data_IF_426858650182
#
_entry.id   IF_426858650182
#
_cell.length_a   1.000
_cell.length_b   1.000
_cell.length_c   1.000
_cell.angle_alpha   90.00
_cell.angle_beta   90.00
_cell.angle_gamma   90.00
#
_symmetry.space_group_name_H-M   'P 1'
#
loop_
_entity.id
_entity.type
_entity.pdbx_description
1 polymer ?
#
# COMPACT_ATOMS: atom_id res chain seq x y z
N UNK A 1 -18.38 20.46 52.19
CA UNK A 1 -18.56 20.16 50.79
C UNK A 1 -18.01 21.02 50.12
N UNK A 2 -16.77 21.64 49.37
CA UNK A 2 -16.56 22.77 49.02
C UNK A 2 -16.89 22.25 47.27
N UNK A 3 -18.21 22.68 47.26
CA UNK A 3 -18.31 23.24 45.27
C UNK A 3 -17.37 23.85 44.59
N UNK A 4 -16.41 23.08 44.06
CA UNK A 4 -16.12 23.73 42.71
C UNK A 4 -16.51 24.02 41.73
N UNK A 5 -16.58 25.48 41.04
CA UNK A 5 -17.67 25.56 40.14
C UNK A 5 -17.17 24.65 38.36
N UNK A 6 -17.75 23.91 38.04
CA UNK A 6 -17.92 23.43 36.91
C UNK A 6 -17.32 24.25 35.74
N UNK A 7 -18.32 25.88 35.96
CA UNK A 7 -17.35 26.97 35.10
C UNK A 7 -15.82 26.73 34.84
N UNK A 8 -14.99 26.65 35.73
CA UNK A 8 -13.46 27.27 35.32
C UNK A 8 -12.85 26.59 34.44
N UNK A 9 -13.16 25.30 34.13
CA UNK A 9 -12.98 23.92 33.37
C UNK A 9 -13.40 24.10 32.08
N UNK A 10 -14.41 24.76 32.18
CA UNK A 10 -14.92 25.37 30.37
C UNK A 10 -14.13 26.82 29.90
N UNK A 11 -13.76 27.36 31.21
CA UNK A 11 -13.35 28.84 30.41
C UNK A 11 -11.97 28.63 30.09
N UNK A 12 -11.20 27.73 30.94
CA UNK A 12 -9.86 26.76 30.76
C UNK A 12 -9.83 26.52 29.45
N UNK A 13 -10.38 25.60 28.90
CA UNK A 13 -10.26 24.72 27.66
C UNK A 13 -10.90 25.89 26.83
N UNK A 14 -11.90 26.57 26.67
CA UNK A 14 -12.17 27.65 25.86
C UNK A 14 -11.01 28.43 25.41
N UNK A 15 -10.26 29.22 26.22
CA UNK A 15 -9.33 29.94 25.94
C UNK A 15 -7.78 29.03 25.54
N UNK A 16 -7.69 28.06 25.84
CA UNK A 16 -6.54 27.32 25.33
C UNK A 16 -6.77 26.79 23.64
N UNK A 17 -7.88 26.57 23.54
CA UNK A 17 -8.39 26.28 22.00
C UNK A 17 -8.36 27.63 20.96
N UNK A 18 -9.00 28.76 21.85
CA UNK A 18 -8.68 29.77 21.11
C UNK A 18 -7.07 30.10 20.72
N UNK A 19 -6.04 30.40 21.85
CA UNK A 19 -5.29 30.03 21.91
C UNK A 19 -4.65 29.21 20.69
N UNK A 20 -4.77 28.37 20.55
CA UNK A 20 -4.34 27.20 19.36
C UNK A 20 -4.71 27.98 18.47
N UNK A 21 -5.92 28.29 17.78
CA UNK A 21 -6.34 28.85 16.63
C UNK A 21 -5.70 30.31 16.20
N UNK A 22 -4.82 31.19 17.54
CA UNK A 22 -4.29 32.01 16.68
C UNK A 22 -2.64 31.99 16.51
N UNK A 23 -2.41 30.65 17.47
CA UNK A 23 -0.87 30.41 17.37
C UNK A 23 -0.64 29.29 15.33
N UNK A 24 -1.68 29.35 15.22
CA UNK A 24 -1.88 28.21 13.96
C UNK A 24 -1.78 29.51 12.40
N UNK A 25 -2.94 30.53 13.28
CA UNK A 25 -2.96 31.53 11.88
C UNK A 25 -1.23 32.47 12.28
N UNK A 26 -0.68 32.52 12.74
CA UNK A 26 0.90 33.11 12.87
C UNK A 26 1.18 32.55 12.39
N UNK A 27 1.51 31.01 12.18
CA UNK A 27 2.60 29.86 11.50
C UNK A 27 2.22 30.23 9.81
N UNK A 28 1.52 30.52 9.43
CA UNK A 28 1.07 30.06 7.92
C UNK A 28 1.77 31.67 7.28
N UNK A 29 2.47 31.43 6.18
CA UNK A 29 2.65 32.82 5.87
C UNK A 29 2.13 33.13 4.48
N UNK A 30 2.24 34.37 4.38
CA UNK A 30 1.18 34.97 3.45
C UNK A 30 1.12 34.93 1.73
N UNK A 31 1.83 33.63 1.58
CA UNK A 31 2.28 33.44 0.17
C UNK A 31 1.02 32.38 -0.36
N UNK A 32 0.27 31.76 0.35
CA UNK A 32 -0.65 30.83 0.27
C UNK A 32 -2.50 30.95 0.18
N UNK A 33 -2.25 32.53 -0.06
CA UNK A 33 -3.75 32.63 0.06
C UNK A 33 -4.64 32.34 -1.20
N UNK A 34 -4.02 31.70 -2.10
CA UNK A 34 -5.11 31.14 -3.06
C UNK A 34 -5.71 29.70 -3.02
N UNK A 35 -5.14 29.35 -2.49
CA UNK A 35 -5.91 27.64 -2.57
C UNK A 35 -6.47 26.67 -2.00
N UNK A 36 -6.60 27.97 0.10
CA UNK A 36 -7.12 27.38 1.13
C UNK A 36 -8.86 27.92 0.55
N UNK A 37 -8.94 28.96 -0.08
CA UNK A 37 -10.47 29.29 -0.24
C UNK A 37 -11.34 28.38 -0.96
N UNK A 38 -10.58 27.55 -2.12
CA UNK A 38 -11.57 26.59 -2.87
C UNK A 38 -11.88 25.00 -1.91
N UNK A 39 -11.62 24.86 -0.54
CA UNK A 39 -11.82 23.98 0.52
C UNK A 39 -13.16 23.94 1.29
N UNK A 40 -13.03 25.51 1.63
CA UNK A 40 -14.49 26.01 2.43
C UNK A 40 -15.90 25.54 1.95
N UNK A 41 -16.00 25.56 0.38
CA UNK A 41 -17.15 25.16 0.03
C UNK A 41 -17.99 24.09 0.08
N UNK A 42 -16.70 22.83 0.91
CA UNK A 42 -17.14 21.65 0.99
C UNK A 42 -18.29 21.07 2.23
N UNK A 43 -18.18 22.17 3.41
CA UNK A 43 -18.90 21.38 4.18
C UNK A 43 -19.93 22.60 5.21
N UNK A 44 -20.85 22.90 4.44
CA UNK A 44 -21.92 23.52 4.91
C UNK A 44 -23.00 22.04 4.59
N UNK A 45 -23.70 22.46 6.08
CA UNK A 45 -25.07 21.64 5.88
C UNK A 45 -24.77 19.64 6.54
N UNK A 46 -24.63 19.87 8.21
CA UNK A 46 -24.27 18.73 8.26
C UNK A 46 -24.50 18.44 9.98
N UNK A 47 -25.43 19.45 10.25
CA UNK A 47 -26.69 18.28 11.54
C UNK A 47 -25.48 18.32 13.11
N UNK A 48 -26.25 19.27 13.93
CA UNK A 48 -25.89 19.46 15.14
C UNK A 48 -27.34 18.71 15.50
N UNK A 49 -27.52 17.45 16.39
CA UNK A 49 -28.46 17.32 17.11
C UNK A 49 -28.24 16.32 18.32
N UNK A 50 -28.87 15.65 19.06
CA UNK A 50 -29.35 14.76 20.29
C UNK A 50 -28.21 14.92 21.57
N UNK A 51 -28.62 15.24 22.60
CA UNK A 51 -29.73 15.67 23.66
C UNK A 51 -29.98 14.67 24.30
N UNK A 52 -29.33 14.13 25.74
CA UNK A 52 -30.37 13.87 26.73
C UNK A 52 -31.07 12.33 26.87
N UNK A 53 -30.41 11.34 27.64
CA UNK A 53 -31.37 10.41 28.78
C UNK A 53 -30.47 9.39 28.91
N UNK A 54 -30.82 9.10 30.20
CA UNK A 54 -31.98 9.27 31.21
C UNK A 54 -31.09 8.92 32.79
N UNK A 55 -32.11 9.62 33.44
CA UNK A 55 -32.00 8.90 35.28
C UNK A 55 -32.77 7.65 35.46
N UNK A 56 -32.26 6.94 36.02
CA UNK A 56 -33.11 5.62 36.49
C UNK A 56 -32.83 5.43 37.85
N UNK A 57 -33.09 5.59 38.80
CA UNK A 57 -32.65 5.45 40.15
C UNK A 57 -32.71 3.80 40.86
N UNK A 58 -31.75 3.68 41.54
CA UNK A 58 -32.24 2.31 42.18
C UNK A 58 -31.74 2.66 43.86
N UNK A 59 -32.88 2.65 44.59
CA UNK A 59 -32.53 2.66 46.14
C UNK A 59 -32.12 1.69 46.20
N UNK A 60 -31.15 1.00 47.03
CA UNK A 60 -31.29 -0.10 47.89
C UNK A 60 -30.92 -0.11 49.40
N UNK A 61 -31.91 0.14 49.99
CA UNK A 61 -31.95 0.48 51.89
C UNK A 61 -30.67 -1.24 52.47
N UNK A 62 -30.10 -0.29 53.37
CA UNK A 62 -29.56 -0.24 55.07
C UNK A 62 -29.47 -2.12 55.03
N UNK A 63 -28.75 -2.89 55.57
CA UNK A 63 -28.27 -3.47 56.60
C UNK A 63 -27.52 -3.37 57.10
N UNK A 64 -27.32 -2.55 58.62
CA UNK A 64 -26.35 -2.82 59.29
C UNK A 64 -26.25 -4.11 60.07
N UNK A 65 -25.29 -4.56 60.50
CA UNK A 65 -24.98 -4.81 62.10
C UNK A 65 -23.44 -4.88 62.69
N UNK A 66 -23.08 -4.79 63.95
CA UNK A 66 -21.04 -4.61 63.46
C UNK A 66 -21.24 -5.66 64.67
N UNK A 67 -19.37 -5.41 64.84
CA UNK A 67 -18.71 -6.33 65.27
C UNK A 67 -17.54 -6.80 64.02
N UNK A 68 -16.31 -7.12 64.48
CA UNK A 68 -15.19 -6.21 65.67
C UNK A 68 -13.72 -6.57 65.11
N UNK A 69 -13.04 -5.94 65.47
CA UNK A 69 -11.50 -6.03 65.72
C UNK A 69 -10.08 -6.98 64.66
N UNK A 70 -9.49 -5.77 64.99
CA UNK A 70 -8.52 -5.93 64.49
C UNK A 70 -7.39 -6.67 63.03
N UNK A 71 -6.74 -6.26 62.09
CA UNK A 71 -6.23 -6.35 61.34
C UNK A 71 -5.16 -5.29 61.06
N UNK A 72 -3.98 -4.68 61.05
CA UNK A 72 -3.34 -3.69 60.71
C UNK A 72 -3.03 -3.36 59.31
N UNK A 73 -3.27 -2.47 58.52
CA UNK A 73 -3.43 -2.10 57.00
C UNK A 73 -1.92 -1.65 56.87
N UNK A 74 -0.62 -2.80 56.99
CA UNK A 74 0.09 -3.27 55.81
C UNK A 74 0.31 -3.19 54.81
N UNK A 75 0.60 -2.21 53.72
CA UNK A 75 0.89 -2.71 52.18
C UNK A 75 -0.45 -3.08 51.06
N UNK A 76 -1.29 -2.02 50.76
CA UNK A 76 -2.02 -1.58 49.63
C UNK A 76 -1.16 -0.87 48.32
N UNK A 77 -0.27 0.24 48.72
CA UNK A 77 0.30 1.23 48.32
C UNK A 77 1.51 0.94 47.90
N UNK A 78 2.50 -0.19 48.03
CA UNK A 78 3.44 -1.01 47.11
C UNK A 78 2.84 -1.74 45.82
N UNK A 79 1.78 -2.61 46.18
CA UNK A 79 1.55 -3.38 44.99
C UNK A 79 0.61 -2.80 43.78
N UNK A 80 0.32 -1.28 44.01
CA UNK A 80 0.12 -0.50 43.05
C UNK A 80 1.02 0.00 42.26
N UNK A 81 1.95 0.75 43.06
CA UNK A 81 3.36 1.24 42.62
C UNK A 81 3.84 0.01 41.60
N UNK A 82 3.89 -0.79 41.47
CA UNK A 82 4.59 -1.85 40.19
C UNK A 82 3.81 -2.28 39.15
N UNK A 83 2.29 -2.05 39.22
CA UNK A 83 1.40 -2.37 38.64
C UNK A 83 1.10 -0.92 37.50
N UNK A 84 1.69 0.09 37.70
CA UNK A 84 1.65 1.28 37.08
C UNK A 84 3.17 2.03 37.22
N UNK A 85 4.34 1.21 36.72
CA UNK A 85 5.24 1.51 36.30
C UNK A 85 4.94 3.17 35.11
N UNK A 86 5.52 3.83 35.77
CA UNK A 86 5.31 5.46 34.60
C UNK A 86 5.86 4.81 33.18
N UNK A 87 5.32 5.47 32.10
CA UNK A 87 5.56 5.78 30.97
C UNK A 87 7.11 6.59 30.97
N UNK A 88 8.28 5.43 30.25
CA UNK A 88 9.54 5.84 30.89
C UNK A 88 9.88 6.88 29.63
N UNK A 89 10.53 7.85 29.25
CA UNK A 89 11.52 8.42 27.95
C UNK A 89 11.70 7.33 27.82
N UNK A 90 12.41 6.51 28.04
CA UNK A 90 13.03 5.36 27.26
C UNK A 90 12.03 4.43 26.24
N UNK A 91 10.75 4.71 26.82
CA UNK A 91 9.65 4.26 26.14
C UNK A 91 9.48 4.50 24.96
N UNK A 92 9.16 5.71 25.08
CA UNK A 92 8.89 6.46 24.17
C UNK A 92 10.05 7.03 22.83
N UNK A 93 11.81 7.11 23.37
CA UNK A 93 12.26 7.08 22.50
C UNK A 93 12.53 5.77 21.18
N UNK A 94 12.33 4.98 22.13
CA UNK A 94 12.47 2.94 21.18
C UNK A 94 11.29 3.02 20.77
N UNK A 95 10.31 3.49 20.91
CA UNK A 95 9.04 3.46 19.71
C UNK A 95 9.23 4.74 18.67
N UNK A 96 9.86 5.39 18.86
CA UNK A 96 9.91 6.66 18.02
C UNK A 96 11.08 6.13 17.02
N UNK A 97 12.10 5.84 17.66
CA UNK A 97 13.23 4.87 16.92
C UNK A 97 12.24 3.72 15.72
N UNK A 98 11.87 2.66 16.80
CA UNK A 98 10.99 1.49 15.64
C UNK A 98 10.11 2.25 14.61
N UNK A 99 9.75 3.31 15.20
CA UNK A 99 8.37 3.75 14.04
C UNK A 99 9.74 4.33 12.86
N UNK A 100 10.37 5.19 13.26
CA UNK A 100 11.59 5.94 12.06
C UNK A 100 11.50 4.43 11.31
N UNK A 101 12.52 2.99 11.71
CA UNK A 101 13.11 2.39 10.80
C UNK A 101 12.05 1.45 10.17
N UNK A 102 10.75 1.42 10.89
CA UNK A 102 9.37 0.65 10.46
C UNK A 102 9.41 1.68 8.83
N UNK A 103 9.14 3.04 8.59
CA UNK A 103 9.08 3.92 7.75
C UNK A 103 9.97 3.69 6.70
N UNK A 104 11.41 3.85 7.10
CA UNK A 104 12.54 3.64 6.14
C UNK A 104 12.30 2.09 5.26
N UNK A 105 11.78 1.15 6.15
CA UNK A 105 12.00 -0.09 5.60
C UNK A 105 10.70 0.04 4.47
N UNK A 106 9.82 0.57 4.88
CA UNK A 106 8.31 0.51 4.30
C UNK A 106 8.74 0.90 2.61
N UNK A 107 9.41 2.51 2.62
CA UNK A 107 9.81 3.37 1.95
C UNK A 107 10.21 2.56 1.08
N UNK A 108 11.67 1.64 0.78
CA UNK A 108 12.63 0.62 0.27
C UNK A 108 11.38 -0.58 -0.59
N UNK A 109 10.25 -1.02 0.37
CA UNK A 109 9.70 -1.75 -0.36
C UNK A 109 8.42 -1.09 -1.44
N UNK A 110 8.27 -0.11 -1.06
CA UNK A 110 7.14 0.94 -1.76
C UNK A 110 8.05 1.47 -3.37
N UNK A 111 8.92 1.88 -3.09
CA UNK A 111 10.12 2.40 -4.00
C UNK A 111 10.32 1.24 -4.76
N UNK A 112 10.99 0.06 -4.94
CA UNK A 112 10.73 -1.07 -5.74
C UNK A 112 9.35 -1.71 -6.31
N UNK A 113 8.19 -1.56 -5.61
CA UNK A 113 7.05 -1.86 -6.19
C UNK A 113 6.90 -0.76 -7.37
N UNK A 114 7.57 0.49 -6.91
CA UNK A 114 6.79 1.30 -7.88
C UNK A 114 7.86 1.26 -9.25
N UNK A 115 9.32 1.39 -8.97
CA UNK A 115 10.09 1.16 -10.07
C UNK A 115 9.80 -0.54 -10.83
N UNK A 116 9.39 -1.48 -10.60
CA UNK A 116 8.89 -2.91 -11.21
C UNK A 116 7.18 -2.16 -11.80
N UNK A 117 6.85 -1.19 -11.27
CA UNK A 117 5.23 -0.84 -11.90
C UNK A 117 5.72 -0.09 -13.30
N UNK A 118 6.59 0.95 -13.01
CA UNK A 118 6.70 1.72 -14.15
C UNK A 118 7.55 1.25 -15.01
N UNK A 119 8.10 -0.48 -14.85
CA UNK A 119 8.90 -1.24 -16.27
C UNK A 119 7.38 -1.64 -17.05
N UNK A 120 6.47 -2.29 -15.82
CA UNK A 120 5.25 -2.80 -16.88
C UNK A 120 4.48 -1.91 -17.43
N UNK A 121 4.24 -0.81 -16.68
CA UNK A 121 3.71 0.82 -17.63
C UNK A 121 3.98 1.11 -19.44
N UNK A 122 5.40 1.12 -18.80
CA UNK A 122 6.30 0.99 -20.01
C UNK A 122 5.85 -0.22 -21.51
N UNK A 123 6.11 -1.55 -20.80
CA UNK A 123 6.18 -2.49 -21.46
C UNK A 123 4.82 -2.90 -21.49
N UNK A 124 3.82 -2.50 -21.57
CA UNK A 124 2.39 -2.85 -21.77
C UNK A 124 1.75 -2.47 -23.39
N UNK A 125 2.31 -1.29 -23.95
CA UNK A 125 1.82 -1.14 -24.92
C UNK A 125 2.64 -1.84 -26.33
N UNK A 126 4.02 -1.73 -25.79
CA UNK A 126 4.89 -3.08 -26.80
C UNK A 126 4.03 -4.47 -26.70
N UNK A 127 4.01 -4.73 -25.70
CA UNK A 127 3.43 -6.36 -25.61
C UNK A 127 2.06 -6.77 -26.29
N UNK A 128 1.29 -5.32 -25.76
CA UNK A 128 -0.16 -5.48 -26.41
C UNK A 128 0.15 -5.37 -28.35
N UNK A 129 0.61 -4.67 -28.70
CA UNK A 129 1.12 -4.44 -30.12
C UNK A 129 1.34 -6.00 -30.57
N UNK A 130 2.42 -6.41 -30.00
CA UNK A 130 3.07 -7.78 -30.60
C UNK A 130 1.57 -9.08 -30.23
N UNK A 131 0.79 -8.71 -29.32
CA UNK A 131 0.01 -9.37 -28.88
C UNK A 131 -1.08 -9.04 -30.28
N UNK A 132 -1.16 -7.97 -30.38
CA UNK A 132 -2.48 -7.47 -31.46
C UNK A 132 -1.98 -8.08 -32.81
N UNK A 133 -0.44 -8.06 -33.33
CA UNK A 133 -0.24 -8.40 -34.50
C UNK A 133 -0.50 -10.14 -34.59
N UNK A 134 0.19 -10.58 -33.37
CA UNK A 134 0.06 -12.44 -33.73
C UNK A 134 -1.80 -12.74 -33.80
N UNK A 135 -2.62 -12.14 -32.74
CA UNK A 135 -3.78 -12.57 -32.91
C UNK A 135 -4.92 -12.13 -34.37
N UNK A 136 -3.61 -10.63 -35.20
CA UNK A 136 -4.62 -10.26 -36.10
C UNK A 136 -4.26 -11.70 -37.40
N UNK A 137 -3.15 -12.02 -37.11
CA UNK A 137 -2.63 -13.36 -38.50
C UNK A 137 -3.17 -14.68 -38.27
N UNK A 138 -4.27 -14.64 -36.68
CA UNK A 138 -5.28 -15.66 -36.46
C UNK A 138 -6.21 -15.83 -36.99
N UNK A 139 -6.65 -16.90 -38.27
CA UNK A 139 -8.29 -16.99 -38.03
C UNK A 139 -8.91 -17.52 -37.34
N UNK A 140 -10.45 -16.75 -36.92
CA UNK A 140 -11.52 -17.33 -36.07
C UNK A 140 -11.90 -18.70 -36.57
N UNK A 141 -11.07 -19.71 -37.39
CA UNK A 141 -11.49 -20.96 -37.23
C UNK A 141 -10.79 -21.53 -35.77
N UNK A 142 -9.72 -20.62 -35.77
CA UNK A 142 -9.15 -21.01 -34.09
C UNK A 142 -9.84 -20.62 -33.04
N UNK A 143 -10.96 -20.11 -32.76
CA UNK A 143 -11.84 -19.98 -31.59
C UNK A 143 -12.28 -21.30 -31.27
N UNK A 144 -12.72 -22.05 -32.34
CA UNK A 144 -13.09 -23.38 -31.91
C UNK A 144 -11.51 -24.52 -30.98
N UNK A 145 -10.98 -24.13 -30.72
CA UNK A 145 -10.05 -24.89 -29.70
C UNK A 145 -10.41 -24.37 -28.29
N UNK A 146 -11.19 -23.03 -28.05
CA UNK A 146 -11.70 -22.92 -26.97
C UNK A 146 -13.29 -23.07 -26.85
N UNK A 147 -13.74 -22.67 -27.32
CA UNK A 147 -15.23 -22.12 -27.33
C UNK A 147 -15.71 -23.61 -28.14
N UNK A 148 -14.96 -25.06 -28.52
CA UNK A 148 -15.35 -26.11 -28.53
C UNK A 148 -15.54 -26.11 -30.29
N UNK A 149 -15.38 -27.80 -30.78
CA UNK A 149 -15.41 -27.77 -32.04
C UNK A 149 -16.69 -27.58 -33.23
N UNK A 150 -18.02 -27.76 -32.22
CA UNK A 150 -19.39 -27.33 -33.19
C UNK A 150 -19.19 -25.80 -32.87
N UNK A 151 -18.49 -25.04 -32.51
CA UNK A 151 -18.49 -23.60 -32.71
C UNK A 151 -18.56 -23.47 -34.43
N UNK A 152 -19.25 -22.49 -34.46
CA UNK A 152 -19.77 -21.85 -36.14
C UNK A 152 -19.12 -20.68 -36.41
N UNK A 153 -17.76 -20.91 -36.38
CA UNK A 153 -16.57 -19.76 -36.77
C UNK A 153 -16.71 -19.41 -38.31
N UNK A 154 -17.27 -20.63 -39.43
CA UNK A 154 -18.32 -20.25 -40.40
C UNK A 154 -18.90 -18.53 -40.65
N UNK A 155 -19.72 -18.67 -39.97
CA UNK A 155 -21.37 -17.73 -39.42
C UNK A 155 -19.70 -16.59 -39.37
N UNK A 156 -18.94 -16.05 -38.36
CA UNK A 156 -18.18 -15.05 -38.22
C UNK A 156 -17.61 -15.03 -39.61
N UNK A 157 -17.30 -15.86 -40.22
CA UNK A 157 -16.40 -15.11 -41.86
C UNK A 157 -17.46 -14.40 -42.58
N UNK A 158 -18.65 -15.36 -42.95
CA UNK A 158 -19.57 -14.94 -43.90
C UNK A 158 -19.91 -13.31 -43.25
N UNK A 159 -19.87 -13.28 -42.18
CA UNK A 159 -20.32 -11.38 -41.82
C UNK A 159 -19.02 -10.54 -41.64
N UNK A 160 -17.98 -10.97 -42.78
CA UNK A 160 -16.59 -10.40 -42.73
C UNK A 160 -16.10 -10.25 -41.69
N UNK A 161 -16.22 -11.15 -40.65
CA UNK A 161 -14.74 -11.27 -39.49
C UNK A 161 -13.80 -12.82 -39.71
N UNK A 162 -12.79 -11.89 -40.57
CA UNK A 162 -11.85 -13.39 -40.71
C UNK A 162 -10.57 -13.92 -39.25
N UNK A 163 -10.37 -12.47 -38.69
CA UNK A 163 -8.86 -12.41 -37.69
C UNK A 163 -9.86 -12.79 -36.53
N UNK A 164 -9.09 -12.91 -35.80
CA UNK A 164 -9.48 -13.25 -34.03
C UNK A 164 -9.28 -11.61 -33.64
N UNK A 165 -8.50 -11.58 -34.06
CA UNK A 165 -8.52 -9.64 -33.51
C UNK A 165 -9.12 -8.95 -34.30
N UNK A 166 -10.20 -8.96 -35.03
CA UNK A 166 -11.66 -8.29 -35.67
C UNK A 166 -12.12 -8.63 -34.78
N UNK A 167 -12.70 -10.12 -33.91
CA UNK A 167 -13.86 -10.52 -33.14
C UNK A 167 -13.44 -9.50 -31.96
N UNK A 168 -12.35 -9.21 -31.62
CA UNK A 168 -12.03 -8.41 -30.44
C UNK A 168 -12.18 -7.11 -30.38
N UNK A 169 -12.05 -6.35 -31.42
CA UNK A 169 -12.11 -4.86 -32.34
C UNK A 169 -13.58 -4.73 -32.40
N UNK A 170 -14.42 -5.55 -32.61
CA UNK A 170 -16.03 -5.54 -32.69
C UNK A 170 -16.88 -5.45 -31.92
N UNK A 171 -16.28 -6.17 -30.65
CA UNK A 171 -17.10 -6.84 -29.46
C UNK A 171 -18.59 -7.50 -29.66
N UNK A 172 -19.35 -7.72 -28.67
CA UNK A 172 -20.18 -8.64 -28.76
C UNK A 172 -20.97 -7.66 -29.87
N UNK A 173 -21.46 -6.28 -29.09
CA UNK A 173 -22.02 -5.29 -30.08
C UNK A 173 -21.78 -5.41 -31.50
N UNK A 174 -20.70 -5.35 -32.01
CA UNK A 174 -20.28 -4.70 -33.44
C UNK A 174 -20.61 -6.25 -34.21
N UNK A 175 -20.69 -7.51 -33.02
CA UNK A 175 -20.77 -8.43 -34.53
C UNK A 175 -22.56 -8.83 -34.30
N UNK A 176 -22.74 -8.43 -33.29
CA UNK A 176 -24.37 -8.83 -33.31
C UNK A 176 -25.26 -7.41 -34.80
N UNK A 177 -24.57 -6.34 -34.49
CA UNK A 177 -24.76 -5.19 -35.44
C UNK A 177 -24.09 -5.83 -36.64
N UNK A 178 -23.15 -6.71 -37.16
CA UNK A 178 -23.15 -7.17 -38.39
C UNK A 178 -23.66 -8.07 -38.94
N UNK A 179 -24.63 -8.87 -37.88
CA UNK A 179 -25.74 -10.00 -38.50
C UNK A 179 -25.37 -11.16 -37.73
N UNK A 180 -24.44 -11.22 -36.89
CA UNK A 180 -24.31 -12.61 -36.16
C UNK A 180 -24.79 -12.77 -34.52
N UNK A 181 -25.41 -14.44 -34.30
CA UNK A 181 -26.57 -14.08 -33.44
C UNK A 181 -25.55 -13.41 -32.03
N UNK A 182 -26.37 -13.07 -31.11
CA UNK A 182 -25.80 -12.75 -29.56
C UNK A 182 -25.39 -13.56 -29.26
N UNK A 183 -25.67 -15.12 -28.80
CA UNK A 183 -25.03 -16.03 -28.47
C UNK A 183 -23.51 -16.53 -29.06
N UNK A 184 -23.56 -16.68 -30.28
CA UNK A 184 -22.30 -16.78 -31.07
C UNK A 184 -21.77 -15.35 -30.68
N UNK A 185 -22.03 -14.47 -31.25
CA UNK A 185 -20.81 -13.23 -30.39
C UNK A 185 -20.57 -13.43 -29.11
N UNK A 186 -21.24 -13.40 -28.09
CA UNK A 186 -20.67 -13.33 -26.53
C UNK A 186 -20.08 -15.11 -26.83
N UNK A 187 -20.03 -15.69 -27.38
CA UNK A 187 -19.26 -16.93 -27.36
C UNK A 187 -17.94 -16.85 -27.55
N UNK A 188 -18.02 -16.10 -29.13
CA UNK A 188 -16.39 -15.92 -29.63
C UNK A 188 -15.96 -14.35 -29.18
N UNK A 189 -16.63 -13.86 -28.59
CA UNK A 189 -15.97 -12.78 -27.84
C UNK A 189 -15.16 -13.23 -26.68
N UNK A 190 -15.68 -14.08 -25.64
CA UNK A 190 -14.87 -14.70 -24.57
C UNK A 190 -14.18 -15.84 -25.34
N UNK A 191 -14.33 -16.76 -25.93
CA UNK A 191 -13.02 -17.22 -26.60
C UNK A 191 -11.82 -16.85 -26.98
N UNK A 192 -12.32 -15.13 -27.96
CA UNK A 192 -10.89 -14.75 -28.31
C UNK A 192 -10.16 -13.98 -27.31
N UNK A 193 -11.12 -13.92 -25.97
CA UNK A 193 -10.03 -13.16 -24.99
C UNK A 193 -9.33 -13.74 -24.06
N UNK A 194 -10.19 -15.60 -24.01
CA UNK A 194 -9.13 -16.44 -23.83
C UNK A 194 -7.89 -16.91 -24.25
N UNK A 195 -8.23 -16.70 -25.68
CA UNK A 195 -7.46 -17.02 -26.26
C UNK A 195 -6.13 -15.59 -26.55
N UNK A 196 -6.62 -14.28 -26.50
CA UNK A 196 -5.33 -12.95 -26.11
C UNK A 196 -4.45 -13.50 -25.15
N UNK A 197 -5.02 -13.87 -24.14
CA UNK A 197 -4.69 -14.23 -22.66
C UNK A 197 -3.13 -15.31 -22.71
N UNK A 198 -4.05 -16.50 -23.68
CA UNK A 198 -2.96 -17.60 -23.94
C UNK A 198 -1.73 -17.07 -24.89
N UNK A 199 -1.98 -15.89 -25.64
CA UNK A 199 -1.05 -15.30 -26.26
C UNK A 199 -0.27 -14.50 -25.83
N UNK A 200 -0.34 -13.70 -24.93
CA UNK A 200 -0.03 -12.78 -24.37
C UNK A 200 0.94 -13.35 -23.09
N UNK A 201 0.56 -14.65 -22.68
CA UNK A 201 1.38 -15.66 -22.32
C UNK A 201 2.62 -15.94 -22.87
N UNK A 202 2.53 -15.81 -24.16
CA UNK A 202 3.72 -16.99 -24.71
C UNK A 202 4.58 -15.85 -25.81
N UNK A 203 4.01 -14.46 -25.80
CA UNK A 203 4.00 -13.18 -26.75
C UNK A 203 5.54 -12.81 -25.92
N UNK A 204 6.91 -13.26 -26.07
CA UNK A 204 7.94 -12.33 -25.87
C UNK A 204 8.53 -10.90 -26.34
N UNK A 205 8.04 -9.67 -26.15
CA UNK A 205 9.15 -8.85 -26.52
C UNK A 205 10.49 -8.81 -26.65
N UNK A 206 11.11 -8.91 -27.99
CA UNK A 206 12.46 -9.07 -28.29
C UNK A 206 12.77 -7.48 -28.34
N UNK A 207 13.96 -7.20 -27.50
CA UNK A 207 14.10 -5.42 -27.57
C UNK A 207 15.12 -5.30 -28.67
N UNK A 208 15.03 -4.87 -29.51
CA UNK A 208 16.36 -4.80 -30.68
C UNK A 208 16.67 -3.47 -30.55
N UNK A 209 17.68 -3.10 -30.12
CA UNK A 209 18.65 -2.03 -29.84
C UNK A 209 19.01 -1.10 -31.21
N UNK A 210 18.82 -1.78 -32.02
CA UNK A 210 19.33 -0.93 -33.56
C UNK A 210 18.11 -0.20 -33.77
N UNK A 211 16.94 -0.85 -33.25
CA UNK A 211 15.46 -0.20 -33.51
C UNK A 211 15.33 1.47 -32.53
N UNK A 212 14.96 2.11 -32.62
CA UNK A 212 14.70 3.02 -31.86
C UNK A 212 13.22 3.69 -32.09
N UNK A 213 12.56 2.84 -31.23
CA UNK A 213 10.73 2.87 -31.29
C UNK A 213 10.50 3.84 -29.72
N UNK A 214 10.23 4.88 -29.52
CA UNK A 214 9.87 5.32 -28.55
C UNK A 214 9.36 4.50 -27.41
N UNK A 215 8.66 3.54 -27.58
CA UNK A 215 8.09 2.41 -26.82
C UNK A 215 9.32 1.35 -25.94
N UNK A 216 9.77 1.36 -26.79
CA UNK A 216 11.60 0.02 -26.09
C UNK A 216 12.28 1.54 -25.75
N UNK A 217 12.63 2.67 -25.97
CA UNK A 217 13.51 3.51 -24.97
C UNK A 217 12.75 3.97 -23.84
N UNK A 218 11.63 3.69 -23.43
CA UNK A 218 10.70 3.98 -22.62
C UNK A 218 10.98 2.75 -21.03
N UNK A 219 10.92 2.14 -22.13
CA UNK A 219 11.04 0.19 -21.24
C UNK A 219 12.91 0.22 -20.74
N UNK A 220 13.16 0.30 -21.66
CA UNK A 220 15.02 0.69 -21.09
C UNK A 220 15.12 1.39 -20.34
N UNK A 221 14.98 2.76 -20.33
CA UNK A 221 14.57 4.04 -18.87
C UNK A 221 14.22 3.09 -17.76
N UNK A 222 13.18 2.28 -17.64
CA UNK A 222 12.56 2.08 -16.38
C UNK A 222 13.51 0.77 -15.97
N UNK A 223 13.87 -0.16 -16.93
CA UNK A 223 14.76 -1.02 -16.77
C UNK A 223 15.65 -0.87 -15.88
N UNK A 224 16.59 0.10 -16.46
CA UNK A 224 17.89 0.58 -16.08
C UNK A 224 17.95 0.65 -14.74
N UNK A 225 16.74 1.33 -14.41
CA UNK A 225 16.48 1.58 -12.49
C UNK A 225 17.09 0.45 -11.86
N UNK A 226 16.29 -0.98 -12.43
CA UNK A 226 16.55 -2.42 -11.48
C UNK A 226 17.91 -2.90 -11.83
N UNK A 227 18.41 -2.35 -13.11
CA UNK A 227 19.83 -3.02 -13.18
C UNK A 227 20.96 -2.41 -12.15
N UNK A 228 21.03 -1.26 -12.78
CA UNK A 228 21.64 0.03 -11.69
C UNK A 228 21.43 -0.40 -9.79
N UNK A 229 20.36 -0.23 -9.54
CA UNK A 229 20.21 -0.96 -7.93
C UNK A 229 20.07 -2.34 -8.07
N UNK A 230 20.39 -3.28 -9.10
CA UNK A 230 20.70 -4.38 -8.66
C UNK A 230 20.10 -5.54 -7.90
N UNK A 231 20.49 -6.62 -7.71
CA UNK A 231 20.03 -7.11 -6.80
C UNK A 231 19.99 -7.20 -5.54
N UNK A 232 20.64 -5.89 -4.54
CA UNK A 232 20.43 -5.83 -3.41
C UNK A 232 19.56 -5.39 -3.27
N UNK A 233 19.02 -4.27 -4.57
CA UNK A 233 17.37 -3.37 -4.54
C UNK A 233 16.33 -4.62 -4.15
N UNK A 234 16.34 -5.41 -4.81
CA UNK A 234 15.17 -6.93 -4.36
C UNK A 234 15.27 -7.17 -2.83
N UNK A 235 16.48 -7.75 -2.53
CA UNK A 235 16.57 -7.96 -1.20
C UNK A 235 16.49 -7.19 0.12
N UNK A 236 16.63 -5.91 -0.80
CA UNK A 236 16.62 -4.72 0.33
C UNK A 236 14.49 -4.68 0.45
N UNK A 237 13.78 -4.53 -0.78
CA UNK A 237 12.95 -4.51 -0.49
C UNK A 237 12.12 -6.11 0.10
N UNK A 238 12.45 -6.69 -0.23
CA UNK A 238 11.61 -8.08 0.34
C UNK A 238 11.88 -8.14 2.17
N UNK A 239 13.82 -7.39 2.35
CA UNK A 239 13.65 -7.59 4.04
C UNK A 239 12.74 -6.49 4.07
N UNK A 240 12.79 -5.05 3.98
CA UNK A 240 12.04 -3.67 4.40
C UNK A 240 10.49 -4.14 4.26
N UNK A 241 10.05 -4.87 3.51
CA UNK A 241 8.73 -5.25 4.05
C UNK A 241 8.35 -6.08 4.98
N UNK A 242 9.39 -7.40 5.17
CA UNK A 242 8.88 -8.33 6.26
C UNK A 242 9.42 -7.88 7.57
N UNK A 243 10.00 -6.97 7.27
CA UNK A 243 10.96 -5.93 9.02
C UNK A 243 9.42 -4.87 9.25
N UNK A 244 9.19 -4.12 8.17
CA UNK A 244 8.16 -2.92 8.35
C UNK A 244 6.85 -3.99 8.69
N UNK A 245 6.76 -4.90 8.24
CA UNK A 245 4.86 -5.68 8.54
C UNK A 245 5.27 -6.07 10.07
N UNK A 246 6.37 -6.62 10.66
CA UNK A 246 6.57 -7.24 12.23
C UNK A 246 7.44 -5.94 12.88
N UNK A 247 7.28 -4.65 12.35
CA UNK A 247 7.14 -3.37 13.33
C UNK A 247 5.65 -3.16 13.73
N UNK A 248 5.12 -2.86 12.55
CA UNK A 248 3.53 -2.59 12.60
C UNK A 248 3.03 -3.10 13.72
N UNK A 249 3.25 -4.77 13.81
CA UNK A 249 2.81 -5.79 14.93
C UNK A 249 3.40 -5.20 16.17
N UNK A 250 4.11 -5.20 16.60
CA UNK A 250 5.04 -4.75 17.61
C UNK A 250 4.49 -3.69 18.24
N UNK A 251 4.36 -2.33 17.17
CA UNK A 251 4.50 -0.99 17.68
C UNK A 251 3.46 -0.56 17.88
N UNK A 252 1.68 -1.18 17.58
CA UNK A 252 0.94 -1.39 17.61
C UNK A 252 0.25 -2.02 19.23
N UNK A 253 1.39 -3.88 19.79
CA UNK A 253 1.22 -3.93 20.59
C UNK A 253 1.94 -3.21 21.84
N UNK A 254 2.82 -2.45 21.75
CA UNK A 254 4.03 -1.59 22.80
C UNK A 254 2.83 -0.50 23.13
N UNK A 255 1.67 -0.08 22.03
CA UNK A 255 1.25 1.61 22.07
C UNK A 255 0.63 1.91 24.07
N UNK A 256 0.36 0.69 24.38
CA UNK A 256 -0.35 0.84 25.48
C UNK A 256 0.78 1.01 26.76
N UNK A 257 2.20 1.02 26.44
CA UNK A 257 3.25 1.44 27.53
C UNK A 257 3.78 2.28 27.23
N UNK A 258 3.22 3.48 26.12
CA UNK A 258 4.11 4.55 26.00
C UNK A 258 3.08 5.73 26.04
N UNK A 259 1.62 5.35 26.25
CA UNK A 259 0.44 6.61 26.61
C UNK A 259 -0.08 6.34 27.69
N UNK A 260 -0.17 7.62 28.78
CA UNK A 260 -1.12 6.76 29.92
C UNK A 260 -2.68 6.60 30.11
N UNK A 261 -3.28 7.53 28.99
CA UNK A 261 -4.84 6.86 29.02
C UNK A 261 -5.04 5.22 27.86
N UNK A 262 -4.65 4.95 27.33
CA UNK A 262 -4.51 3.42 26.99
C UNK A 262 -3.37 2.69 28.54
N UNK A 263 -2.99 3.06 29.42
CA UNK A 263 -2.27 2.45 30.22
C UNK A 263 -3.58 2.30 31.47
N UNK A 264 -4.44 3.47 31.26
CA UNK A 264 -5.33 3.74 32.77
C UNK A 264 -6.32 2.28 32.44
N UNK A 265 -6.81 2.09 30.86
CA UNK A 265 -7.92 1.33 30.69
C UNK A 265 -7.15 -0.01 30.16
N UNK A 266 -5.97 -0.23 30.04
CA UNK A 266 -5.84 -2.21 29.68
C UNK A 266 -5.89 -2.64 30.86
N UNK A 267 -6.34 -4.01 31.07
CA UNK A 267 -6.19 -4.73 31.60
C UNK A 267 -4.38 -5.67 32.24
N UNK A 268 -4.51 -6.25 33.33
CA UNK A 268 -2.84 -6.74 32.88
C UNK A 268 -2.61 -7.33 32.14
N UNK A 269 -3.28 -8.10 31.40
CA UNK A 269 -2.69 -9.29 29.96
C UNK A 269 -2.49 -8.06 29.40
N UNK A 270 -2.67 -7.09 28.79
CA UNK A 270 -2.73 -6.44 27.86
C UNK A 270 -1.03 -5.09 28.04
N UNK A 271 -0.87 -4.79 29.39
CA UNK A 271 0.68 -4.42 29.89
C UNK A 271 1.60 -5.19 29.96
N UNK A 272 1.41 -6.54 29.97
CA UNK A 272 2.02 -7.63 29.78
C UNK A 272 2.41 -8.21 28.82
N UNK A 273 1.90 -8.12 27.75
CA UNK A 273 1.83 -8.04 26.50
C UNK A 273 3.14 -6.82 25.87
N UNK A 274 2.27 -5.21 26.12
CA UNK A 274 2.96 -4.32 25.75
C UNK A 274 4.48 -4.23 26.29
N UNK A 275 4.85 -4.42 27.57
CA UNK A 275 6.07 -4.65 27.81
C UNK A 275 7.39 -5.49 27.02
N UNK A 276 6.87 -7.22 27.01
CA UNK A 276 6.92 -7.72 25.76
C UNK A 276 7.19 -6.60 24.41
N UNK A 277 6.66 -6.30 23.83
CA UNK A 277 6.56 -5.69 22.55
C UNK A 277 7.59 -5.01 22.74
N UNK A 278 7.83 -4.01 23.45
CA UNK A 278 8.83 -3.06 23.53
C UNK A 278 10.11 -3.52 24.08
N UNK A 279 10.54 -5.16 24.68
CA UNK A 279 11.72 -5.79 25.19
C UNK A 279 12.25 -6.36 23.02
N UNK A 280 11.02 -6.91 22.24
CA UNK A 280 11.30 -7.07 21.51
C UNK A 280 11.41 -5.88 20.43
N UNK A 281 11.25 -5.08 20.51
CA UNK A 281 11.80 -4.01 19.77
C UNK A 281 12.59 -3.49 19.83
N UNK A 282 13.52 -3.26 21.28
CA UNK A 282 14.71 -2.98 21.42
C UNK A 282 15.27 -4.03 20.65
N UNK A 283 15.49 -5.30 21.04
CA UNK A 283 16.00 -6.24 20.44
C UNK A 283 16.41 -6.23 19.20
N UNK A 284 15.08 -6.00 17.99
CA UNK A 284 15.13 -5.57 16.89
C UNK A 284 16.02 -4.48 16.29
N UNK A 285 15.96 -3.49 17.20
CA UNK A 285 16.46 -2.16 17.00
C UNK A 285 17.82 -2.42 16.90
N UNK A 286 18.42 -2.90 18.27
CA UNK A 286 19.84 -3.39 17.85
C UNK A 286 20.45 -4.27 16.96
N UNK A 287 19.33 -5.37 16.68
CA UNK A 287 19.92 -6.13 15.89
C UNK A 287 20.10 -5.46 14.22
N UNK A 288 18.64 -4.61 13.98
CA UNK A 288 19.33 -3.67 12.93
C UNK A 288 20.28 -2.44 12.84
N UNK A 289 20.12 -2.03 13.76
CA UNK A 289 21.79 -1.24 14.07
C UNK A 289 22.73 -2.40 13.75
N UNK A 290 23.37 -3.24 14.19
CA UNK A 290 24.42 -4.09 14.08
C UNK A 290 24.06 -4.38 12.15
N UNK A 291 23.36 -4.65 12.04
CA UNK A 291 23.50 -5.31 10.73
C UNK A 291 23.26 -3.93 9.34
N UNK A 292 23.16 -2.82 10.17
CA UNK A 292 23.35 -1.20 9.06
C UNK A 292 21.83 -1.01 7.93
N UNK A 293 20.74 -1.81 8.82
CA UNK A 293 19.66 -2.33 8.06
C UNK A 293 18.80 -0.76 7.42
N UNK A 294 18.55 0.64 7.92
CA UNK A 294 18.53 1.92 8.48
C UNK A 294 19.39 2.38 6.74
N UNK A 295 20.79 2.58 6.76
CA UNK A 295 21.34 3.12 5.82
C UNK A 295 21.32 2.06 4.61
N UNK A 296 21.32 0.49 4.77
CA UNK A 296 21.10 -0.35 3.41
C UNK A 296 19.75 0.38 2.52
N UNK A 297 18.83 0.48 3.51
CA UNK A 297 17.32 0.79 2.80
C UNK A 297 17.13 1.90 2.33
N UNK A 298 17.95 3.09 3.22
CA UNK A 298 17.53 4.40 2.64
C UNK A 298 18.63 4.34 1.40
N UNK A 299 19.99 3.49 0.79
CA UNK A 299 20.68 3.69 -0.30
C UNK A 299 20.17 2.83 -1.12
N UNK A 300 19.03 1.95 -0.80
CA UNK A 300 18.68 1.44 -2.23
C UNK A 300 17.72 2.17 -2.31
N UNK A 301 16.72 2.95 -1.98
CA UNK A 301 15.73 3.55 -2.15
C UNK A 301 15.86 4.93 -2.97
N UNK A 302 17.46 5.47 -3.04
CA UNK A 302 17.80 6.56 -3.46
C UNK A 302 18.53 6.10 -4.77
N UNK A 303 19.47 4.78 -4.74
CA UNK A 303 19.12 4.10 -6.13
C UNK A 303 18.22 3.75 -6.97
N UNK A 304 16.97 3.62 -6.02
CA UNK A 304 15.61 3.35 -6.84
C UNK A 304 15.10 4.16 -7.48
N UNK A 305 15.15 5.37 -7.16
CA UNK A 305 14.66 6.67 -7.50
C UNK A 305 15.44 7.78 -8.68
N UNK A 306 16.74 7.14 -8.89
CA UNK A 306 17.43 7.82 -9.49
C UNK A 306 17.52 7.86 -11.07
N UNK A 307 16.17 7.35 -11.30
CA UNK A 307 16.26 6.81 -12.81
C UNK A 307 15.41 6.83 -13.71
N UNK A 308 14.23 7.71 -14.02
CA UNK A 308 14.41 7.69 -15.61
C UNK A 308 13.80 9.16 -15.55
N UNK A 309 14.12 9.93 -14.97
CA UNK A 309 14.06 11.61 -15.76
C UNK A 309 15.12 12.13 -16.00
N UNK A 310 16.51 11.90 -15.54
CA UNK A 310 17.48 11.95 -16.34
C UNK A 310 17.90 11.32 -17.82
N UNK A 311 17.40 10.74 -18.34
CA UNK A 311 17.20 10.48 -19.60
C UNK A 311 16.15 10.26 -20.48
N UNK A 312 15.12 11.46 -21.11
CA UNK A 312 14.00 11.09 -21.64
C UNK A 312 14.09 10.26 -22.93
N UNK A 313 15.14 10.69 -23.40
CA UNK A 313 15.79 10.36 -24.90
C UNK A 313 15.70 8.60 -24.89
N UNK A 314 16.21 7.84 -23.87
CA UNK A 314 16.91 6.91 -23.48
C UNK A 314 17.92 6.01 -23.70
N UNK A 315 18.62 7.30 -24.49
CA UNK A 315 19.99 7.39 -25.30
C UNK A 315 21.04 6.45 -23.97
N UNK A 316 21.25 7.18 -22.56
CA UNK A 316 22.09 5.72 -22.11
C UNK A 316 21.50 4.76 -21.20
N UNK A 317 20.02 4.56 -21.20
CA UNK A 317 19.29 3.57 -21.26
C UNK A 317 20.39 2.80 -22.15
N UNK A 318 19.94 2.57 -23.36
CA UNK A 318 20.43 2.08 -24.68
C UNK A 318 21.75 1.51 -24.82
N UNK A 319 22.74 2.39 -24.23
CA UNK A 319 24.12 2.33 -24.25
C UNK A 319 24.67 1.29 -23.25
N UNK A 320 23.77 1.55 -21.70
CA UNK A 320 23.69 0.35 -20.86
C UNK A 320 23.66 -0.72 -21.57
N UNK A 321 22.33 -1.08 -22.34
CA UNK A 321 21.69 -1.94 -22.57
C UNK A 321 22.78 -3.02 -23.62
N UNK A 322 23.10 -2.01 -24.75
CA UNK A 322 24.41 -2.55 -25.53
C UNK A 322 25.86 -2.82 -25.05
N UNK A 323 26.20 -2.56 -23.90
CA UNK A 323 27.42 -3.23 -23.11
C UNK A 323 26.95 -4.26 -22.09
N UNK A 324 25.59 -4.58 -21.68
CA UNK A 324 25.18 -5.49 -20.78
C UNK A 324 23.28 -6.18 -21.00
N UNK A 325 23.50 -6.35 -22.44
CA UNK A 325 22.09 -6.87 -22.57
C UNK A 325 21.83 -8.20 -21.88
N UNK A 326 22.69 -9.49 -21.28
CA UNK A 326 22.13 -10.18 -20.44
C UNK A 326 21.08 -10.01 -19.21
N UNK A 327 21.52 -8.77 -18.56
CA UNK A 327 21.42 -8.62 -17.03
C UNK A 327 19.42 -7.87 -17.43
N UNK A 328 19.52 -7.37 -18.66
CA UNK A 328 18.17 -6.35 -19.39
C UNK A 328 17.45 -7.40 -19.79
N UNK A 329 17.68 -8.66 -20.22
CA UNK A 329 16.85 -10.10 -20.44
C UNK A 329 16.91 -10.37 -19.70
N UNK A 330 17.75 -11.16 -18.03
CA UNK A 330 17.37 -11.41 -17.10
C UNK A 330 16.00 -11.28 -16.32
N UNK A 331 15.92 -9.71 -16.17
CA UNK A 331 15.40 -9.01 -15.55
C UNK A 331 14.04 -9.05 -16.67
N UNK A 332 13.63 -9.37 -17.81
CA UNK A 332 12.52 -9.31 -18.72
C UNK A 332 12.35 -10.97 -18.64
N UNK A 333 13.08 -11.21 -18.81
CA UNK A 333 12.17 -12.86 -18.29
C UNK A 333 11.62 -12.72 -17.44
N UNK A 334 11.96 -12.73 -15.98
CA UNK A 334 11.58 -12.77 -14.68
C UNK A 334 9.88 -12.05 -14.83
N UNK A 335 9.80 -10.78 -15.52
CA UNK A 335 8.37 -9.90 -15.26
C UNK A 335 7.77 -10.82 -15.98
N UNK A 336 8.50 -11.05 -17.52
CA UNK A 336 7.19 -12.16 -18.59
C UNK A 336 6.50 -13.23 -18.36
N UNK A 337 7.66 -13.73 -17.26
CA UNK A 337 6.87 -15.20 -16.72
C UNK A 337 5.76 -15.20 -15.68
N UNK A 338 5.04 -13.73 -15.16
CA UNK A 338 3.90 -13.58 -14.74
C UNK A 338 2.58 -14.33 -15.04
N UNK A 339 2.26 -15.06 -15.56
CA UNK A 339 1.73 -16.15 -16.18
C UNK A 339 0.79 -16.28 -14.15
N UNK A 340 2.21 -16.30 -13.39
CA UNK A 340 1.93 -17.10 -11.82
C UNK A 340 1.46 -15.83 -11.25
N UNK A 341 0.30 -15.75 -10.55
CA UNK A 341 -0.10 -15.29 -9.71
C UNK A 341 0.96 -14.54 -8.45
N UNK A 342 0.59 -12.87 -8.37
CA UNK A 342 1.25 -12.32 -7.24
C UNK A 342 0.10 -11.39 -6.94
N UNK A 343 -1.75 -12.19 -6.67
CA UNK A 343 -2.42 -12.02 -5.51
C UNK A 343 -1.99 -12.61 -4.52
N UNK A 344 -1.19 -11.08 -3.54
CA UNK A 344 -1.29 -10.95 -2.18
C UNK A 344 -0.93 -9.82 -1.90
#
# INVERSE_FOLDING_TARGET
MRHVPFFRWVATLGLFLMGCSFALYRVVPDSAGGALFALADGFGTGGFLLVAGGLAGGAVRARSRPHGVHRRPGRPVELLRDVVAPVTPGHRRTVRRAAALRDTAALVARDYRQAVAAVRTAWAPSHRALVDAELDLMPVARLRRVAGRAFPAGELAEHGVHTVREVLDAQEWGLEHAGVDRRVAGTAVAAARRLAEERAGVVTVRIDPDRQEPGIAAVLCALRVLVEAGPRAKGAAERGETLAARLDKLLAEAAPAVRIGPLLTAGPGRIRRARAALAELRRLLDRAERDGLAPWFAQASVDLLRGPDADPAGLAASVDFASRPEKYHALLAKFADRSLSWAD
#
